data_IF_155502006876
#
_entry.id   IF_155502006876
#
_cell.length_a   1.000
_cell.length_b   1.000
_cell.length_c   1.000
_cell.angle_alpha   90.00
_cell.angle_beta   90.00
_cell.angle_gamma   90.00
#
_symmetry.space_group_name_H-M   'P 1'
#
loop_
_entity.id
_entity.type
_entity.pdbx_description
1 polymer ?
#
# COMPACT_ATOMS: atom_id res chain seq x y z
N UNK A 1 57.03 -28.23 45.21
CA UNK A 1 55.64 -27.67 45.51
C UNK A 1 55.23 -26.36 46.12
N UNK A 2 54.38 -25.61 45.73
CA UNK A 2 53.67 -24.90 46.70
C UNK A 2 53.52 -23.27 45.46
N UNK A 3 52.04 -23.51 44.63
CA UNK A 3 51.42 -22.94 43.93
C UNK A 3 50.70 -21.53 44.66
N UNK A 4 51.22 -20.05 43.96
CA UNK A 4 50.33 -19.01 44.67
C UNK A 4 50.83 -18.02 43.94
N UNK A 5 50.05 -17.60 43.27
CA UNK A 5 48.66 -16.87 42.93
C UNK A 5 48.52 -15.31 42.49
N UNK A 6 48.60 -15.27 40.86
CA UNK A 6 48.64 -14.36 40.52
C UNK A 6 47.57 -13.35 41.00
N UNK A 7 47.67 -11.86 41.28
CA UNK A 7 46.55 -10.75 41.91
C UNK A 7 46.53 -9.84 40.90
N UNK A 8 46.01 -10.02 39.49
CA UNK A 8 45.09 -9.36 38.83
C UNK A 8 43.94 -8.34 39.52
N UNK A 9 44.79 -7.01 39.71
CA UNK A 9 43.33 -5.95 40.55
C UNK A 9 43.13 -5.29 39.35
N UNK A 10 41.61 -5.40 38.49
CA UNK A 10 41.12 -4.59 37.69
C UNK A 10 41.19 -3.28 37.93
N UNK A 11 41.67 -2.55 36.58
CA UNK A 11 41.48 -1.34 36.56
C UNK A 11 39.37 -0.82 36.10
N UNK A 12 38.90 -0.15 37.58
CA UNK A 12 37.55 0.25 36.75
C UNK A 12 37.54 1.66 36.71
N UNK A 13 37.99 2.01 35.60
CA UNK A 13 37.68 3.05 34.39
C UNK A 13 36.39 3.19 34.61
N UNK A 14 35.56 4.23 36.06
CA UNK A 14 34.97 4.97 36.24
C UNK A 14 34.31 5.71 34.91
N UNK A 15 33.57 5.41 33.58
CA UNK A 15 33.13 6.21 32.71
C UNK A 15 32.18 6.82 33.30
N UNK A 16 32.95 8.32 33.61
CA UNK A 16 31.42 9.64 34.10
C UNK A 16 30.88 10.09 32.87
N UNK A 17 29.74 9.53 32.56
CA UNK A 17 29.25 10.21 31.07
C UNK A 17 29.34 11.93 31.16
N UNK A 18 29.62 12.70 29.85
CA UNK A 18 30.26 13.60 29.53
C UNK A 18 28.96 14.30 30.14
N UNK A 19 28.75 15.54 31.51
CA UNK A 19 27.95 16.18 32.02
C UNK A 19 27.19 17.24 30.60
N UNK A 20 28.04 17.22 29.80
CA UNK A 20 27.53 18.10 28.81
C UNK A 20 26.63 17.61 27.81
N UNK A 21 26.36 16.04 27.36
CA UNK A 21 25.90 15.47 26.38
C UNK A 21 24.37 14.98 27.36
N UNK A 22 24.82 14.69 28.72
CA UNK A 22 23.16 14.61 29.29
C UNK A 22 22.62 16.03 29.46
N UNK A 23 23.08 17.22 29.51
CA UNK A 23 22.48 18.35 29.62
C UNK A 23 21.51 18.55 28.00
N UNK A 24 22.74 17.95 27.12
CA UNK A 24 22.15 18.51 25.55
C UNK A 24 20.78 17.48 25.80
N UNK A 25 20.71 16.49 25.84
CA UNK A 25 19.77 15.29 25.69
C UNK A 25 18.33 15.83 26.35
N UNK A 26 18.52 16.73 27.93
CA UNK A 26 17.47 16.56 28.68
C UNK A 26 16.88 17.96 27.70
N UNK A 27 17.82 18.78 27.36
CA UNK A 27 17.45 20.20 26.75
C UNK A 27 16.33 19.66 25.54
N UNK A 28 16.77 18.37 24.48
CA UNK A 28 15.96 18.36 23.39
C UNK A 28 14.65 17.10 24.01
N UNK A 29 14.45 16.51 25.13
CA UNK A 29 13.64 15.80 25.76
C UNK A 29 12.82 17.04 26.04
N UNK A 30 12.91 17.94 26.52
CA UNK A 30 12.13 19.55 27.24
C UNK A 30 11.33 20.08 25.79
N UNK A 31 12.27 20.31 25.05
CA UNK A 31 11.88 20.97 23.61
C UNK A 31 10.79 19.92 23.14
N UNK A 32 10.75 18.40 23.01
CA UNK A 32 9.81 17.69 22.27
C UNK A 32 8.58 17.96 22.85
N UNK A 33 8.51 17.88 24.61
CA UNK A 33 7.57 17.69 25.17
C UNK A 33 6.73 19.13 25.48
N UNK A 34 7.33 20.43 25.06
CA UNK A 34 6.61 21.62 24.61
C UNK A 34 6.05 21.48 23.26
N UNK A 35 6.73 20.90 22.55
CA UNK A 35 5.82 20.70 21.08
C UNK A 35 4.41 19.90 21.06
N UNK A 36 5.00 18.80 21.68
CA UNK A 36 3.73 17.79 21.69
C UNK A 36 2.46 18.61 22.93
N UNK A 37 2.93 18.99 24.00
CA UNK A 37 1.94 19.92 24.00
C UNK A 37 1.16 20.78 23.51
N UNK A 38 1.49 21.54 22.34
CA UNK A 38 1.08 22.25 21.90
C UNK A 38 0.13 21.72 21.04
N UNK A 39 0.64 20.73 20.52
CA UNK A 39 -0.05 20.07 19.30
C UNK A 39 -1.20 19.43 20.10
N UNK A 40 -1.41 18.92 21.30
CA UNK A 40 -2.58 18.36 21.89
C UNK A 40 -3.22 19.50 21.71
N UNK A 41 -3.06 21.03 22.14
CA UNK A 41 -3.59 21.76 22.31
C UNK A 41 -4.13 22.22 20.80
N UNK A 42 -3.63 22.35 20.15
CA UNK A 42 -4.27 22.40 18.73
C UNK A 42 -5.06 21.49 18.11
N UNK A 43 -5.23 20.38 18.59
CA UNK A 43 -6.60 18.83 18.48
C UNK A 43 -7.19 19.37 19.03
N UNK A 44 -7.39 20.00 20.70
CA UNK A 44 -8.06 19.70 21.48
C UNK A 44 -8.96 20.94 20.90
N UNK A 45 -8.60 22.14 20.21
CA UNK A 45 -9.36 23.06 19.17
C UNK A 45 -10.19 22.98 18.24
N UNK A 46 -9.84 22.20 17.19
CA UNK A 46 -10.39 21.54 15.79
C UNK A 46 -11.71 20.67 16.33
N UNK A 47 -11.67 20.59 17.49
CA UNK A 47 -12.78 18.81 17.83
C UNK A 47 -13.68 19.71 18.28
N UNK A 48 -14.85 20.48 17.84
CA UNK A 48 -16.53 20.86 18.11
C UNK A 48 -16.76 20.61 16.77
N UNK A 49 -17.62 18.71 16.94
CA UNK A 49 -18.86 18.78 16.19
C UNK A 49 -19.94 19.36 16.20
N UNK A 50 -20.48 19.95 14.92
CA UNK A 50 -21.95 20.35 14.60
C UNK A 50 -22.48 18.73 14.42
N UNK A 51 -23.47 18.35 15.82
CA UNK A 51 -24.69 17.21 15.55
C UNK A 51 -25.81 17.63 14.46
N UNK A 52 -25.34 16.92 13.35
CA UNK A 52 -26.67 17.10 12.19
C UNK A 52 -27.45 15.51 12.04
N UNK A 53 -28.87 15.50 12.87
CA UNK A 53 -29.94 14.23 12.94
C UNK A 53 -29.72 14.52 11.46
N UNK A 54 -29.56 12.75 10.68
CA UNK A 54 -30.87 12.62 9.93
C UNK A 54 -31.12 11.00 10.28
N UNK A 55 -32.54 10.97 9.71
CA UNK A 55 -33.43 10.38 10.52
C UNK A 55 -33.28 9.11 9.49
N UNK A 56 -33.34 7.89 10.21
CA UNK A 56 -33.71 5.87 9.67
C UNK A 56 -34.63 6.17 9.69
N UNK A 57 -34.71 5.55 8.25
CA UNK A 57 -36.29 5.13 7.80
C UNK A 57 -35.90 3.65 7.20
N UNK A 58 -36.58 2.55 8.31
CA UNK A 58 -36.39 1.44 8.16
C UNK A 58 -37.19 0.74 6.72
N UNK A 59 -37.09 -0.23 5.87
CA UNK A 59 -37.75 -1.05 5.14
C UNK A 59 -37.36 -2.58 5.50
N UNK A 60 -38.37 -2.98 5.74
CA UNK A 60 -38.16 -4.52 5.77
C UNK A 60 -38.16 -5.50 4.81
N UNK A 61 -37.50 -6.28 5.18
CA UNK A 61 -36.59 -7.69 4.40
C UNK A 61 -38.13 -8.20 3.84
N UNK A 62 -38.47 -8.26 2.26
CA UNK A 62 -38.98 -9.32 1.65
C UNK A 62 -38.42 -10.41 1.84
N UNK A 63 -39.00 -11.43 2.54
CA UNK A 63 -39.68 -12.93 2.04
C UNK A 63 -38.41 -13.71 0.68
N UNK A 64 -37.85 -14.98 1.00
CA UNK A 64 -37.09 -15.84 -0.26
C UNK A 64 -38.22 -16.56 -0.91
N UNK A 65 -38.16 -16.13 -2.35
CA UNK A 65 -39.05 -17.15 -3.32
C UNK A 65 -38.74 -18.03 -3.94
N UNK A 66 -38.89 -19.49 -3.21
CA UNK A 66 -38.70 -20.45 -4.20
C UNK A 66 -37.86 -21.02 -5.55
N UNK A 67 -36.79 -21.88 -5.05
CA UNK A 67 -35.60 -21.79 -6.23
C UNK A 67 -37.24 -22.55 -6.68
N UNK A 68 -37.29 -22.74 -8.37
CA UNK A 68 -37.67 -23.88 -9.34
C UNK A 68 -36.72 -24.33 -9.76
N UNK A 69 -36.54 -25.87 -10.02
CA UNK A 69 -35.67 -26.71 -11.06
C UNK A 69 -36.03 -26.53 -11.86
N UNK A 70 -34.97 -25.90 -12.93
CA UNK A 70 -34.62 -26.16 -14.09
C UNK A 70 -33.89 -27.13 -14.89
N UNK A 71 -34.22 -27.85 -15.57
CA UNK A 71 -33.71 -29.11 -16.37
C UNK A 71 -32.29 -28.47 -17.23
N UNK A 72 -31.53 -29.59 -16.81
CA UNK A 72 -30.14 -29.32 -17.71
C UNK A 72 -30.74 -30.22 -19.11
N UNK A 73 -30.05 -29.06 -20.54
CA UNK A 73 -29.99 -29.75 -21.19
C UNK A 73 -28.71 -30.01 -21.70
N UNK A 74 -28.46 -31.23 -22.30
CA UNK A 74 -27.27 -32.30 -22.33
C UNK A 74 -26.42 -31.30 -23.57
N UNK A 75 -25.11 -31.39 -24.00
CA UNK A 75 -24.41 -31.03 -24.51
C UNK A 75 -23.77 -31.00 -25.69
N UNK A 76 -24.91 -30.45 -27.26
CA UNK A 76 -24.05 -30.73 -28.59
C UNK A 76 -22.98 -30.13 -28.98
N UNK A 77 -21.93 -31.31 -29.36
CA UNK A 77 -20.81 -31.14 -29.48
C UNK A 77 -20.37 -30.19 -30.70
N UNK A 78 -18.76 -30.00 -30.62
CA UNK A 78 -18.39 -28.80 -31.84
C UNK A 78 -18.25 -27.39 -32.12
N UNK A 79 -17.62 -26.80 -32.26
CA UNK A 79 -17.41 -25.61 -33.13
C UNK A 79 -15.77 -25.46 -32.97
N UNK A 80 -15.03 -25.78 -33.53
CA UNK A 80 -13.36 -25.35 -33.58
C UNK A 80 -12.65 -24.38 -32.89
N UNK A 81 -11.94 -24.18 -32.42
CA UNK A 81 -11.29 -22.82 -31.64
C UNK A 81 -10.64 -21.58 -32.95
N UNK A 82 -11.33 -20.90 -33.49
CA UNK A 82 -10.99 -19.86 -34.55
C UNK A 82 -9.79 -19.34 -33.80
N UNK A 83 -8.43 -19.78 -34.68
CA UNK A 83 -7.19 -19.33 -34.42
C UNK A 83 -7.21 -17.77 -34.36
N UNK A 84 -7.75 -17.15 -33.11
CA UNK A 84 -6.75 -15.66 -33.17
C UNK A 84 -5.45 -15.60 -33.53
N UNK A 85 -5.00 -15.21 -34.50
CA UNK A 85 -3.79 -14.79 -35.16
C UNK A 85 -2.89 -13.50 -33.83
N UNK A 86 -2.25 -14.26 -33.34
CA UNK A 86 -1.21 -13.61 -32.92
C UNK A 86 -1.16 -12.04 -33.19
N UNK A 87 -0.73 -10.80 -32.76
CA UNK A 87 -0.32 -9.79 -33.86
C UNK A 87 1.15 -9.66 -34.18
N UNK A 88 1.65 -10.22 -34.98
CA UNK A 88 2.70 -10.08 -36.03
C UNK A 88 3.29 -9.08 -34.97
N UNK A 89 4.73 -9.17 -33.77
CA UNK A 89 5.23 -7.94 -33.51
C UNK A 89 6.02 -7.96 -34.18
N UNK A 90 5.84 -7.14 -34.79
CA UNK A 90 7.18 -5.53 -35.34
C UNK A 90 8.12 -5.25 -34.12
N UNK A 91 9.26 -5.35 -34.60
CA UNK A 91 10.18 -4.73 -34.13
C UNK A 91 10.60 -3.45 -34.15
N UNK A 92 10.29 -2.90 -32.89
CA UNK A 92 10.47 -1.56 -32.24
C UNK A 92 9.57 -0.73 -32.10
N UNK A 93 9.66 -0.49 -30.55
CA UNK A 93 9.40 1.13 -29.61
C UNK A 93 7.59 0.78 -29.95
N UNK A 94 6.95 0.12 -29.50
CA UNK A 94 5.47 -0.18 -28.93
C UNK A 94 5.30 0.29 -27.87
N UNK A 95 4.81 1.99 -27.43
CA UNK A 95 4.21 2.29 -26.51
C UNK A 95 3.04 2.32 -26.63
N UNK A 96 2.70 1.81 -25.22
CA UNK A 96 1.12 1.35 -25.43
C UNK A 96 0.12 2.61 -24.20
N UNK A 97 -0.89 2.60 -25.04
CA UNK A 97 -1.97 3.91 -24.60
C UNK A 97 -3.04 2.76 -23.78
N UNK A 98 -3.19 3.40 -22.92
CA UNK A 98 -5.19 2.88 -22.62
C UNK A 98 -5.53 4.57 -22.31
N UNK A 99 -6.73 4.42 -22.75
CA UNK A 99 -7.45 5.75 -22.50
C UNK A 99 -8.79 5.75 -21.73
N UNK A 100 -9.33 6.50 -21.10
CA UNK A 100 -11.00 6.28 -20.59
C UNK A 100 -11.80 6.38 -21.76
N UNK A 101 -12.83 5.99 -21.52
CA UNK A 101 -13.98 6.01 -22.32
C UNK A 101 -14.23 7.47 -23.11
N UNK A 102 -13.97 8.56 -22.50
CA UNK A 102 -13.80 10.00 -23.28
C UNK A 102 -13.18 10.05 -23.78
N UNK A 103 -11.92 9.32 -24.44
CA UNK A 103 -11.05 9.39 -25.51
C UNK A 103 -9.49 10.18 -24.59
N UNK A 104 -9.63 10.31 -23.49
CA UNK A 104 -8.49 11.03 -22.37
C UNK A 104 -7.31 9.71 -22.22
N UNK A 105 -6.26 10.31 -21.92
CA UNK A 105 -5.10 9.29 -21.78
C UNK A 105 -5.24 9.08 -20.19
N UNK A 106 -5.38 7.38 -20.07
CA UNK A 106 -5.72 6.88 -18.79
C UNK A 106 -4.14 6.53 -17.75
N UNK A 107 -3.46 5.59 -19.08
CA UNK A 107 -2.08 5.16 -18.59
C UNK A 107 -1.27 5.17 -20.10
N UNK A 108 -0.16 5.45 -19.88
CA UNK A 108 1.05 5.07 -20.82
C UNK A 108 1.92 4.27 -20.24
N UNK A 109 2.30 3.18 -21.06
CA UNK A 109 3.40 2.24 -21.06
C UNK A 109 4.43 2.23 -21.82
N UNK A 110 5.59 2.88 -21.43
CA UNK A 110 6.99 2.82 -22.27
C UNK A 110 7.36 1.93 -22.75
N UNK A 111 8.13 1.92 -24.17
CA UNK A 111 8.31 0.73 -24.60
C UNK A 111 9.00 -0.32 -23.92
N UNK A 112 8.92 -2.03 -23.75
CA UNK A 112 9.76 -2.99 -23.20
C UNK A 112 11.08 -2.42 -23.45
N UNK A 113 11.89 -2.30 -21.85
CA UNK A 113 13.30 -2.10 -21.90
C UNK A 113 13.73 -2.86 -20.33
N UNK A 114 14.88 -2.73 -20.09
CA UNK A 114 15.07 -3.46 -18.59
C UNK A 114 14.45 -2.41 -17.70
N UNK A 115 14.26 -1.34 -17.84
CA UNK A 115 13.50 -0.20 -17.06
C UNK A 115 12.22 0.11 -17.73
N UNK A 116 11.34 -0.28 -17.66
CA UNK A 116 9.77 0.24 -18.32
C UNK A 116 9.08 1.28 -17.57
N UNK A 117 9.12 2.02 -17.84
CA UNK A 117 8.03 3.25 -17.44
C UNK A 117 6.39 2.57 -17.21
N UNK A 118 6.12 3.34 -16.22
CA UNK A 118 4.23 3.54 -16.46
C UNK A 118 4.11 4.60 -15.99
N UNK A 119 3.40 5.59 -16.27
CA UNK A 119 2.52 6.72 -16.45
C UNK A 119 0.91 6.73 -16.13
N UNK A 120 0.00 6.84 -15.27
CA UNK A 120 -0.96 6.39 -14.54
C UNK A 120 -1.49 8.71 -14.38
N UNK A 121 -2.33 8.70 -14.87
CA UNK A 121 -2.91 10.21 -15.56
C UNK A 121 -3.91 10.07 -14.89
N UNK A 122 -4.58 11.34 -14.45
CA UNK A 122 -5.99 12.08 -13.96
C UNK A 122 -6.28 12.54 -15.24
N UNK A 123 -7.96 12.81 -15.36
CA UNK A 123 -8.77 13.22 -16.43
C UNK A 123 -8.28 14.64 -17.02
N UNK A 124 -7.52 15.29 -16.13
CA UNK A 124 -7.26 16.33 -16.49
C UNK A 124 -5.63 16.36 -17.38
N UNK A 125 -5.54 15.12 -17.55
CA UNK A 125 -3.90 15.15 -18.38
C UNK A 125 -2.77 15.31 -17.20
N UNK A 126 -2.72 15.11 -15.91
CA UNK A 126 -1.93 15.50 -15.05
C UNK A 126 -1.47 13.48 -14.49
N UNK A 127 0.03 13.85 -14.42
CA UNK A 127 0.45 12.28 -13.88
C UNK A 127 0.39 12.44 -12.50
N UNK A 128 -0.30 11.32 -12.29
CA UNK A 128 -0.52 11.39 -10.30
C UNK A 128 -0.23 10.42 -10.03
N UNK A 129 0.47 9.10 -10.43
CA UNK A 129 1.17 8.07 -10.00
C UNK A 129 2.23 7.72 -11.26
N UNK A 130 4.03 7.06 -10.94
CA UNK A 130 4.47 6.63 -11.39
C UNK A 130 4.88 5.32 -11.18
N UNK A 131 4.92 4.36 -12.32
CA UNK A 131 5.50 2.97 -11.93
C UNK A 131 6.79 2.38 -12.69
N UNK A 132 7.61 1.39 -12.41
CA UNK A 132 8.88 1.06 -13.38
C UNK A 132 8.77 -0.59 -13.02
N UNK A 133 8.53 -1.00 -14.14
CA UNK A 133 9.00 -2.49 -14.29
C UNK A 133 10.66 -2.75 -14.65
N UNK A 134 11.04 -3.15 -13.75
CA UNK A 134 12.60 -3.48 -13.52
C UNK A 134 12.72 -5.11 -14.32
N UNK A 135 13.43 -5.81 -14.85
CA UNK A 135 13.95 -6.98 -15.75
C UNK A 135 15.58 -7.08 -15.72
N UNK A 136 16.00 -7.15 -14.29
CA UNK A 136 17.68 -7.01 -14.21
C UNK A 136 17.71 -8.20 -12.89
N UNK A 137 19.26 -8.15 -12.38
CA UNK A 137 19.83 -9.28 -11.05
C UNK A 137 18.69 -8.95 -9.69
N UNK A 138 17.55 -7.96 -9.59
CA UNK A 138 16.27 -7.64 -8.83
C UNK A 138 15.55 -7.08 -9.74
N UNK A 139 13.86 -7.99 -9.45
CA UNK A 139 13.36 -7.76 -10.08
C UNK A 139 12.07 -6.78 -10.00
N UNK A 140 11.56 -6.19 -10.80
CA UNK A 140 10.12 -5.39 -10.15
C UNK A 140 8.97 -5.44 -11.54
N UNK A 141 7.55 -6.46 -11.23
CA UNK A 141 6.68 -6.16 -12.15
C UNK A 141 5.54 -5.74 -11.15
N UNK A 142 4.64 -4.72 -12.46
CA UNK A 142 3.78 -4.33 -12.47
C UNK A 142 2.36 -5.34 -13.43
N UNK A 143 1.63 -5.18 -13.02
CA UNK A 143 0.35 -6.13 -13.82
C UNK A 143 -0.93 -4.97 -13.09
N UNK A 144 -0.97 -4.09 -14.44
CA UNK A 144 -2.52 -3.39 -14.53
C UNK A 144 -3.50 -4.04 -15.26
N UNK A 145 -4.36 -3.46 -14.41
CA UNK A 145 -6.53 -4.28 -14.36
C UNK A 145 -7.25 -2.98 -14.39
N UNK A 146 -7.79 -3.07 -15.55
CA UNK A 146 -8.63 -1.49 -15.88
C UNK A 146 -9.97 -1.98 -16.38
N UNK A 147 -10.84 -1.32 -15.58
CA UNK A 147 -12.41 -1.12 -15.64
C UNK A 147 -12.83 -1.12 -17.12
N UNK A 148 -14.04 -1.19 -17.19
CA UNK A 148 -14.54 -1.25 -18.55
C UNK A 148 -14.80 0.28 -18.75
N UNK A 149 -15.19 1.41 -17.83
CA UNK A 149 -14.71 2.66 -18.43
C UNK A 149 -13.35 3.10 -19.21
N UNK A 150 -12.49 1.85 -19.15
CA UNK A 150 -10.78 2.41 -19.25
C UNK A 150 -9.81 3.19 -18.71
N UNK A 151 -10.54 3.79 -17.08
CA UNK A 151 -10.14 3.99 -15.97
C UNK A 151 -8.97 2.48 -15.59
N UNK A 152 -8.55 2.62 -14.55
CA UNK A 152 -7.32 1.46 -13.95
C UNK A 152 -7.93 1.56 -12.39
N UNK A 153 -8.15 -0.10 -12.84
CA UNK A 153 -9.15 -0.33 -10.90
C UNK A 153 -8.07 -0.24 -10.40
N UNK A 154 -6.88 -1.38 -10.81
CA UNK A 154 -5.84 -1.83 -9.51
C UNK A 154 -4.50 -1.91 -10.49
N UNK A 155 -3.62 -2.01 -9.16
CA UNK A 155 -2.23 -2.36 -9.89
C UNK A 155 -1.73 -3.15 -9.02
N UNK A 156 -1.16 -4.38 -9.23
CA UNK A 156 -0.35 -5.92 -8.76
C UNK A 156 1.35 -5.79 -9.07
N UNK A 157 1.67 -4.96 -8.14
CA UNK A 157 3.02 -4.72 -8.28
C UNK A 157 3.77 -6.21 -7.03
N UNK A 158 4.63 -6.45 -7.76
CA UNK A 158 5.36 -7.49 -7.05
C UNK A 158 6.83 -7.50 -7.24
N UNK A 159 7.91 -7.18 -6.16
CA UNK A 159 8.93 -6.78 -5.98
C UNK A 159 9.97 -7.98 -5.71
N UNK A 160 10.44 -8.57 -6.64
CA UNK A 160 11.95 -9.15 -5.80
C UNK A 160 13.28 -9.21 -5.72
N UNK A 161 13.99 -8.63 -4.64
CA UNK A 161 15.12 -7.94 -4.44
C UNK A 161 16.48 -9.42 -4.87
N UNK A 162 15.82 -9.80 -5.65
CA UNK A 162 17.36 -11.01 -6.29
C UNK A 162 17.73 -12.19 -5.40
N UNK A 163 18.78 -12.36 -4.78
CA UNK A 163 18.93 -13.10 -3.68
C UNK A 163 18.15 -13.35 -2.30
N UNK A 164 16.76 -12.36 -2.02
CA UNK A 164 16.68 -12.05 -0.70
C UNK A 164 15.70 -13.57 -0.77
N UNK A 165 15.37 -13.75 0.53
CA UNK A 165 14.34 -14.40 1.23
C UNK A 165 13.08 -14.13 1.22
N UNK A 166 13.30 -12.47 0.92
CA UNK A 166 12.13 -11.63 1.01
C UNK A 166 11.30 -11.15 -0.51
N UNK A 167 10.19 -11.65 -0.84
CA UNK A 167 9.48 -11.31 -1.62
C UNK A 167 8.39 -10.56 -1.26
N UNK A 168 8.40 -8.83 -2.08
CA UNK A 168 7.36 -8.07 -1.51
C UNK A 168 6.27 -7.54 -2.60
N UNK A 169 5.18 -7.88 -2.20
CA UNK A 169 3.91 -7.62 -3.39
C UNK A 169 3.25 -6.03 -2.54
N UNK A 170 2.69 -5.60 -3.85
CA UNK A 170 1.87 -4.33 -3.76
C UNK A 170 1.01 -4.08 -4.55
N UNK A 171 -0.85 -4.36 -3.89
CA UNK A 171 -2.04 -4.35 -4.54
C UNK A 171 -2.19 -2.34 -4.48
N UNK A 172 -2.17 -1.28 -5.25
CA UNK A 172 -2.77 -0.14 -5.22
C UNK A 172 -3.78 -0.39 -6.12
N UNK A 173 -5.20 0.36 -5.07
CA UNK A 173 -6.47 0.20 -5.80
C UNK A 173 -6.58 1.73 -6.14
N UNK A 174 -7.50 2.29 -7.32
CA UNK A 174 -7.78 3.57 -7.81
C UNK A 174 -8.94 3.83 -7.84
N UNK A 175 -9.43 5.15 -8.11
CA UNK A 175 -10.47 5.81 -8.37
C UNK A 175 -11.17 5.62 -9.68
N UNK A 176 -12.28 5.68 -10.07
CA UNK A 176 -12.35 5.68 -11.49
C UNK A 176 -11.95 7.23 -12.14
N UNK A 177 -11.49 8.18 -11.55
CA UNK A 177 -10.33 8.75 -11.91
C UNK A 177 -8.65 8.78 -12.14
N UNK A 178 -8.35 7.26 -12.30
CA UNK A 178 -7.32 7.36 -12.03
C UNK A 178 -6.38 7.78 -10.69
N UNK A 179 -7.22 8.36 -9.67
CA UNK A 179 -6.65 8.99 -8.27
C UNK A 179 -6.32 7.39 -7.37
N UNK A 180 -5.45 7.34 -6.85
CA UNK A 180 -5.16 6.48 -5.70
C UNK A 180 -5.80 6.43 -4.32
N UNK A 181 -6.54 5.48 -4.42
CA UNK A 181 -7.12 5.33 -2.85
C UNK A 181 -6.79 4.73 -1.41
N UNK A 182 -6.44 3.32 -1.97
CA UNK A 182 -5.20 3.24 -0.72
C UNK A 182 -4.37 1.66 -1.12
N UNK A 183 -3.74 1.23 -0.60
CA UNK A 183 -2.96 0.42 -0.93
C UNK A 183 -2.76 -1.20 0.22
N UNK A 184 -2.61 -2.39 -0.37
CA UNK A 184 -2.09 -3.43 0.77
C UNK A 184 -0.74 -3.71 0.43
N UNK A 185 0.51 -3.73 1.13
CA UNK A 185 1.35 -4.19 1.02
C UNK A 185 1.49 -5.60 1.80
N UNK A 186 2.17 -6.72 1.16
CA UNK A 186 2.34 -7.98 1.93
C UNK A 186 4.34 -8.26 1.47
N UNK A 187 4.68 -8.53 2.46
CA UNK A 187 5.99 -9.22 2.77
C UNK A 187 5.72 -10.86 2.46
N UNK A 188 6.60 -11.53 2.31
CA UNK A 188 6.46 -13.33 2.59
C UNK A 188 7.99 -13.28 2.72
N UNK A 189 8.40 -14.37 3.56
CA UNK A 189 7.21 -14.57 5.17
C UNK A 189 6.97 -13.68 5.60
N UNK A 190 5.87 -13.55 6.05
CA UNK A 190 5.18 -11.96 7.15
C UNK A 190 4.77 -12.94 8.10
N UNK A 191 5.02 -11.77 9.42
CA UNK A 191 3.95 -12.62 10.36
C UNK A 191 2.43 -11.75 10.47
N UNK A 192 2.12 -11.92 11.74
CA UNK A 192 0.89 -11.77 11.43
C UNK A 192 0.17 -9.94 11.75
N UNK A 193 1.22 -9.59 12.51
CA UNK A 193 1.06 -8.37 12.72
C UNK A 193 1.56 -7.49 11.21
N UNK A 194 2.07 -7.75 10.75
CA UNK A 194 2.87 -7.31 9.91
C UNK A 194 1.52 -7.67 8.61
N UNK A 195 1.33 -8.02 8.91
CA UNK A 195 -0.32 -8.85 7.69
C UNK A 195 -1.41 -7.71 8.31
N UNK A 196 -1.74 -7.53 9.21
CA UNK A 196 -2.30 -6.59 10.06
C UNK A 196 -2.32 -5.09 9.59
N UNK A 197 -1.01 -4.80 9.80
CA UNK A 197 -0.03 -3.31 9.33
C UNK A 197 -0.05 -3.07 7.80
N UNK A 198 -0.81 -3.81 7.20
CA UNK A 198 -0.48 -3.70 5.88
C UNK A 198 -1.04 -2.58 5.13
N UNK A 199 -1.87 -2.09 5.15
CA UNK A 199 -2.86 -1.41 5.13
C UNK A 199 -2.44 0.27 4.87
N UNK A 200 -2.82 1.16 3.67
CA UNK A 200 -1.90 2.47 3.18
C UNK A 200 -3.27 2.99 2.44
N UNK A 201 -3.28 4.35 3.51
CA UNK A 201 -4.73 5.00 2.83
C UNK A 201 -3.86 6.56 1.58
N UNK A 202 -4.49 6.50 0.35
CA UNK A 202 -4.14 8.16 -0.33
C UNK A 202 -4.46 9.50 0.00
N UNK A 203 -3.54 9.72 0.62
CA UNK A 203 -3.72 11.19 1.10
C UNK A 203 -3.95 12.22 -0.12
N UNK A 204 -4.83 12.83 -0.66
CA UNK A 204 -5.01 13.64 -2.22
C UNK A 204 -4.55 15.19 -1.99
N UNK A 205 -4.80 15.20 -0.89
CA UNK A 205 -3.84 17.20 -0.17
C UNK A 205 -2.41 16.73 -0.12
N UNK A 206 -1.94 15.62 0.63
CA UNK A 206 -0.63 15.97 0.31
C UNK A 206 0.26 15.27 -0.79
N UNK A 207 -0.61 14.14 -1.80
CA UNK A 207 -0.01 13.08 -2.13
C UNK A 207 0.60 12.25 -2.20
N UNK A 208 0.64 12.12 -0.77
CA UNK A 208 1.26 10.65 -0.11
C UNK A 208 0.21 9.49 0.50
N UNK A 209 1.13 8.92 0.70
CA UNK A 209 0.68 7.24 1.14
C UNK A 209 0.67 7.23 2.66
N UNK A 210 -0.18 7.28 3.45
CA UNK A 210 -1.00 7.01 5.17
C UNK A 210 -0.90 6.11 5.67
N UNK A 211 -0.25 5.20 6.26
CA UNK A 211 -0.26 3.62 6.97
C UNK A 211 -1.03 4.09 7.98
N UNK A 212 -2.23 2.84 7.98
CA UNK A 212 -3.63 2.97 8.68
C UNK A 212 -2.69 2.17 9.81
N UNK A 213 -3.00 2.90 10.94
CA UNK A 213 -2.83 1.67 12.30
C UNK A 213 -3.88 1.27 12.78
N UNK A 214 -3.58 -0.08 13.25
CA UNK A 214 -5.08 -0.63 13.91
C UNK A 214 -5.20 -0.06 15.82
N UNK A 215 -5.96 0.77 15.68
CA UNK A 215 -6.34 0.92 17.39
C UNK A 215 -6.45 -0.49 17.93
N UNK A 216 -5.52 -1.22 19.00
CA UNK A 216 -5.96 -2.36 19.81
C UNK A 216 -6.73 -1.69 21.30
N UNK A 217 -7.98 -1.52 20.88
CA UNK A 217 -8.36 -1.12 22.46
C UNK A 217 -8.73 -2.09 23.38
N UNK A 218 -7.87 -2.34 24.03
CA UNK A 218 -7.93 -2.93 25.43
C UNK A 218 -8.71 -2.95 26.52
N UNK A 219 -9.81 -2.46 26.11
CA UNK A 219 -10.95 -2.30 27.77
C UNK A 219 -10.61 -3.55 28.39
N UNK A 220 -9.43 -3.28 29.37
CA UNK A 220 -9.41 -4.30 30.63
C UNK A 220 -10.86 -3.65 31.86
N UNK A 221 -11.49 -4.58 32.65
CA UNK A 221 -12.41 -4.43 33.49
C UNK A 221 -11.11 -3.60 34.22
N UNK A 222 -12.06 -2.39 34.98
CA UNK A 222 -11.95 -1.59 36.03
C UNK A 222 -12.32 -2.85 37.18
N UNK A 223 -11.58 -3.36 37.97
CA UNK A 223 -11.92 -3.31 39.30
C UNK A 223 -12.42 -2.76 40.57
#
# INVERSE_FOLDING_TARGET
MKNGLAFLFILLVACKPDVTEVSNLQQQIDSLSLELKTLKQEIQKDSIPKEVLVEEKESQPNKPTVLKEVEVPQPKEEIAPKKKENPVVSSKNDTTYHYFNDGRLSVKIAPRSERQKIWIYLPNGEVIYELENILMSYSSHNTLYFRTDGSLERVSSSFNPGASLYMYKTETYFQTNNEPKYKLEEKTPNTLEEQMNNKWLWNSKTRSWVKQEIVIETNFPKQ
#
